data_IF_135137173687
#
_entry.id   IF_135137173687
#
_cell.length_a   1.000
_cell.length_b   1.000
_cell.length_c   1.000
_cell.angle_alpha   90.00
_cell.angle_beta   90.00
_cell.angle_gamma   90.00
#
_symmetry.space_group_name_H-M   'P 1'
#
loop_
_entity.id
_entity.type
_entity.pdbx_description
1 polymer ?
#
# COMPACT_ATOMS: atom_id res chain seq x y z
N UNK A 1 6.56 48.11 23.02
CA UNK A 1 6.65 46.95 22.29
C UNK A 1 7.20 45.81 22.22
N UNK A 2 8.14 44.93 23.22
CA UNK A 2 8.51 43.93 23.64
C UNK A 2 7.81 42.69 24.75
N UNK A 3 6.98 43.42 25.82
CA UNK A 3 5.94 42.93 26.06
C UNK A 3 4.59 42.33 25.03
N UNK A 4 4.70 42.94 24.44
CA UNK A 4 3.22 42.60 23.48
C UNK A 4 3.60 41.49 22.79
N UNK A 5 4.93 41.21 22.16
CA UNK A 5 5.59 40.44 21.74
C UNK A 5 5.50 38.99 22.03
N UNK A 6 5.83 38.87 23.64
CA UNK A 6 5.88 38.00 24.14
C UNK A 6 4.06 36.97 24.45
N UNK A 7 3.13 37.95 24.53
CA UNK A 7 1.88 37.71 24.07
C UNK A 7 1.71 37.14 23.33
N UNK A 8 2.07 37.70 22.28
CA UNK A 8 1.59 37.18 21.18
C UNK A 8 1.89 35.91 20.82
N UNK A 9 3.26 35.03 21.35
CA UNK A 9 3.58 33.92 21.26
C UNK A 9 2.88 33.01 22.10
N UNK A 10 1.79 33.27 22.95
CA UNK A 10 1.13 32.80 23.81
C UNK A 10 -0.68 32.20 23.63
N UNK A 11 -0.82 33.19 22.31
CA UNK A 11 -2.06 33.99 21.61
C UNK A 11 -2.70 32.57 21.29
N UNK A 12 -2.42 31.44 20.77
CA UNK A 12 -2.68 30.28 20.45
C UNK A 12 -3.07 29.70 21.38
N UNK A 13 -2.17 29.05 22.63
CA UNK A 13 -2.63 28.53 23.76
C UNK A 13 -3.81 29.18 24.55
N UNK A 14 -3.95 30.58 24.81
CA UNK A 14 -4.89 31.66 25.40
C UNK A 14 -6.25 31.37 24.29
N UNK A 15 -6.38 31.74 23.31
CA UNK A 15 -7.59 31.49 22.38
C UNK A 15 -7.88 30.12 22.46
N UNK A 16 -6.98 28.75 22.94
CA UNK A 16 -7.60 27.73 22.68
C UNK A 16 -8.09 27.18 24.20
N UNK A 17 -7.86 28.24 25.03
CA UNK A 17 -7.62 27.37 26.40
C UNK A 17 -6.71 26.71 27.32
N UNK A 18 -5.64 26.45 26.64
CA UNK A 18 -4.67 25.78 27.24
C UNK A 18 -3.51 26.47 28.13
N UNK A 19 -3.59 27.59 28.36
CA UNK A 19 -2.72 28.70 29.11
C UNK A 19 -3.09 28.09 31.00
N UNK A 20 -1.88 28.35 31.48
CA UNK A 20 -1.98 28.63 32.85
C UNK A 20 -3.37 29.23 33.46
N UNK A 21 -3.52 28.86 34.40
CA UNK A 21 -4.72 30.43 35.09
C UNK A 21 -3.87 31.14 35.69
N UNK A 22 -2.83 31.58 36.23
CA UNK A 22 -2.33 32.76 36.26
C UNK A 22 -1.43 33.07 35.15
N UNK A 23 -1.74 32.77 33.62
CA UNK A 23 -1.16 33.20 32.95
C UNK A 23 -2.07 34.04 32.11
N UNK A 24 -3.34 33.58 32.19
CA UNK A 24 -4.94 33.98 31.25
C UNK A 24 -5.08 34.97 32.10
N UNK A 25 -4.76 35.42 33.74
CA UNK A 25 -5.19 36.78 34.10
C UNK A 25 -4.21 37.69 33.90
N UNK A 26 -2.70 37.64 33.31
CA UNK A 26 -1.89 38.16 32.93
C UNK A 26 -2.14 38.40 31.42
N UNK A 27 -2.41 37.58 30.87
CA UNK A 27 -2.92 38.27 29.57
C UNK A 27 -4.29 38.80 29.58
N UNK A 28 -5.32 38.55 30.10
CA UNK A 28 -6.39 39.55 30.36
C UNK A 28 -6.37 40.78 30.58
N UNK A 29 -5.59 41.07 31.70
CA UNK A 29 -4.57 42.18 31.83
C UNK A 29 -4.20 42.62 30.74
N UNK A 30 -3.33 42.68 30.14
CA UNK A 30 -3.12 43.01 28.90
C UNK A 30 -3.94 43.62 27.81
N UNK A 31 -4.82 42.20 28.00
CA UNK A 31 -5.79 42.89 26.91
C UNK A 31 -6.22 44.05 27.17
N UNK A 32 -6.81 44.29 28.23
CA UNK A 32 -7.25 45.30 29.20
C UNK A 32 -6.43 46.93 28.74
N UNK A 33 -5.41 46.93 29.00
CA UNK A 33 -4.71 48.29 28.19
C UNK A 33 -4.35 48.14 26.96
N UNK A 34 -4.04 47.22 26.66
CA UNK A 34 -3.38 47.30 24.55
C UNK A 34 -4.65 46.88 23.63
N UNK A 35 -5.43 48.09 22.98
CA UNK A 35 -5.97 48.33 22.17
C UNK A 35 -5.58 47.76 20.94
N UNK A 36 -4.28 47.24 20.17
CA UNK A 36 -3.83 47.01 19.18
C UNK A 36 -3.54 45.16 19.35
N UNK A 37 -3.75 44.68 20.20
CA UNK A 37 -3.20 43.32 21.02
C UNK A 37 -4.31 42.98 20.98
N UNK A 38 -5.62 43.78 21.25
CA UNK A 38 -7.38 43.20 21.48
C UNK A 38 -7.49 43.01 19.90
N UNK A 39 -7.24 44.06 19.22
CA UNK A 39 -7.99 44.02 17.65
C UNK A 39 -7.31 43.27 16.56
N UNK A 40 -6.24 42.64 17.19
CA UNK A 40 -5.48 41.55 16.64
C UNK A 40 -5.89 40.36 16.49
N UNK A 41 -6.43 39.94 17.92
CA UNK A 41 -6.86 38.99 18.66
C UNK A 41 -8.22 38.72 18.30
N UNK A 42 -8.91 39.79 18.39
CA UNK A 42 -10.96 39.24 17.60
C UNK A 42 -10.45 39.26 15.85
N UNK A 43 -9.89 39.69 15.41
CA UNK A 43 -9.44 39.24 13.82
C UNK A 43 -8.96 37.63 13.69
N UNK A 44 -8.30 37.16 14.43
CA UNK A 44 -7.57 35.81 14.73
C UNK A 44 -9.66 35.04 15.53
N UNK A 45 -9.65 35.29 15.91
CA UNK A 45 -11.01 34.85 16.43
C UNK A 45 -12.34 35.03 15.29
N UNK A 46 -12.30 35.87 14.61
CA UNK A 46 -12.73 35.64 13.53
C UNK A 46 -12.93 34.81 12.52
N UNK A 47 -11.57 34.87 12.09
CA UNK A 47 -11.26 33.49 11.30
C UNK A 47 -11.44 31.77 11.64
N UNK A 48 -11.43 31.87 12.84
CA UNK A 48 -11.73 30.46 13.53
C UNK A 48 -13.03 30.26 13.61
N UNK A 49 -13.84 31.12 13.56
CA UNK A 49 -15.27 31.20 13.74
C UNK A 49 -16.11 30.55 12.79
N UNK A 50 -15.28 31.00 11.47
CA UNK A 50 -15.72 30.63 10.23
C UNK A 50 -15.36 29.13 9.89
N UNK A 51 -13.84 28.74 10.14
CA UNK A 51 -13.71 27.30 10.47
C UNK A 51 -14.39 26.74 10.84
N UNK A 52 -15.09 27.36 12.14
CA UNK A 52 -15.93 26.41 13.18
C UNK A 52 -17.41 26.24 12.72
N UNK A 53 -17.91 27.08 11.84
CA UNK A 53 -18.92 27.25 10.74
C UNK A 53 -19.06 26.08 10.15
N UNK A 54 -17.86 26.32 9.08
CA UNK A 54 -17.62 25.37 7.95
C UNK A 54 -17.63 23.61 8.80
N UNK A 55 -17.35 24.07 9.52
CA UNK A 55 -17.00 22.06 10.26
C UNK A 55 -18.80 21.66 10.75
N UNK A 56 -19.71 22.69 11.51
CA UNK A 56 -20.66 22.15 11.50
C UNK A 56 -21.65 21.84 9.82
N UNK A 57 -21.14 22.42 9.16
CA UNK A 57 -21.91 22.60 7.66
C UNK A 57 -21.17 20.77 7.16
N UNK A 58 -19.84 21.16 6.99
CA UNK A 58 -19.54 19.58 6.85
C UNK A 58 -20.15 18.17 7.87
N UNK A 59 -20.11 18.59 8.95
CA UNK A 59 -21.05 17.42 9.73
C UNK A 59 -22.07 17.51 9.60
N UNK A 60 -23.17 18.50 8.93
CA UNK A 60 -24.58 18.19 8.73
C UNK A 60 -24.12 17.56 7.10
N UNK A 61 -23.33 17.66 5.83
CA UNK A 61 -23.50 16.83 5.04
C UNK A 61 -22.77 15.72 5.47
N UNK A 62 -21.86 15.41 6.16
CA UNK A 62 -21.22 14.04 6.62
C UNK A 62 -22.88 13.12 7.26
N UNK A 63 -23.70 13.84 7.84
CA UNK A 63 -24.28 13.26 8.15
C UNK A 63 -25.82 12.57 7.29
N UNK A 64 -25.72 13.20 6.43
CA UNK A 64 -26.57 13.35 4.88
C UNK A 64 -26.09 12.21 4.15
N UNK A 65 -24.55 11.79 4.43
CA UNK A 65 -24.58 10.36 3.52
C UNK A 65 -24.35 9.06 4.01
N UNK A 66 -24.54 8.02 3.76
CA UNK A 66 -24.97 6.51 3.98
C UNK A 66 -23.66 6.09 3.58
N UNK A 67 -22.75 6.02 4.75
CA UNK A 67 -21.72 5.33 4.54
C UNK A 67 -21.50 4.22 4.33
N UNK A 68 -22.93 3.18 4.46
CA UNK A 68 -23.17 1.53 4.54
C UNK A 68 -23.28 1.37 2.78
N UNK A 69 -24.17 2.73 2.39
CA UNK A 69 -24.07 2.14 0.87
C UNK A 69 -23.14 2.71 -0.47
N UNK A 70 -22.30 4.10 0.34
CA UNK A 70 -21.58 4.49 -0.65
C UNK A 70 -19.95 3.42 -0.98
N UNK A 71 -19.64 2.72 -0.08
CA UNK A 71 -19.05 2.04 -0.90
C UNK A 71 -19.50 0.80 -1.53
N UNK A 72 -20.36 0.61 -1.91
CA UNK A 72 -20.90 -0.46 -3.00
C UNK A 72 -21.56 -0.02 -3.92
N UNK A 73 -22.35 1.41 -4.00
CA UNK A 73 -22.17 2.33 -5.23
C UNK A 73 -21.06 3.08 -5.77
N UNK A 74 -19.94 3.00 -5.16
CA UNK A 74 -18.55 3.47 -6.08
C UNK A 74 -18.29 2.03 -6.58
N UNK A 75 -18.28 0.91 -5.97
CA UNK A 75 -17.85 -0.82 -6.47
C UNK A 75 -18.60 -0.90 -7.60
N UNK A 76 -19.61 -0.64 -7.24
CA UNK A 76 -20.71 -1.18 -8.81
C UNK A 76 -20.25 -0.01 -10.15
N UNK A 77 -19.96 1.06 -9.51
CA UNK A 77 -20.05 2.52 -11.05
C UNK A 77 -18.53 1.71 -11.50
N UNK A 78 -17.56 1.57 -10.57
CA UNK A 78 -16.24 1.27 -11.15
C UNK A 78 -16.05 0.16 -11.86
N UNK A 79 -16.79 -0.95 -11.58
CA UNK A 79 -17.20 -2.29 -12.20
C UNK A 79 -17.91 -2.05 -13.55
N UNK A 80 -18.72 -1.37 -13.88
CA UNK A 80 -19.58 -0.89 -14.29
C UNK A 80 -18.91 0.27 -15.49
N UNK A 81 -18.22 0.93 -15.27
CA UNK A 81 -17.25 1.38 -16.49
C UNK A 81 -15.85 0.34 -17.05
N UNK A 82 -15.69 -0.34 -15.96
CA UNK A 82 -14.47 -1.57 -16.90
C UNK A 82 -15.05 -2.49 -17.33
N UNK A 83 -16.55 -2.66 -17.08
CA UNK A 83 -17.19 -3.71 -18.38
C UNK A 83 -17.46 -3.21 -19.45
N UNK A 84 -17.75 -1.80 -19.42
CA UNK A 84 -17.62 -0.20 -20.77
C UNK A 84 -16.67 -0.54 -21.65
N UNK A 85 -15.46 -0.77 -21.19
CA UNK A 85 -13.97 -0.35 -21.80
C UNK A 85 -13.40 -1.95 -22.40
N UNK A 86 -14.33 -3.07 -21.81
CA UNK A 86 -13.54 -4.29 -22.27
C UNK A 86 -14.01 -4.48 -24.18
N UNK A 87 -13.29 -4.72 -25.06
CA UNK A 87 -13.14 -4.64 -26.38
C UNK A 87 -14.35 -5.53 -26.66
N UNK A 88 -15.60 -5.41 -26.97
CA UNK A 88 -16.17 -6.31 -27.76
C UNK A 88 -15.93 -6.60 -29.04
N UNK A 89 -15.44 -7.75 -29.43
CA UNK A 89 -15.43 -8.28 -30.67
C UNK A 89 -14.65 -10.02 -30.86
N UNK A 90 -14.70 -10.77 -30.27
CA UNK A 90 -13.88 -12.35 -30.80
C UNK A 90 -14.88 -12.58 -32.00
N UNK A 91 -14.03 -12.97 -33.11
CA UNK A 91 -15.57 -13.86 -34.52
C UNK A 91 -15.29 -15.31 -34.19
N UNK A 92 -15.57 -15.90 -33.46
CA UNK A 92 -16.24 -16.99 -34.13
C UNK A 92 -15.44 -18.03 -34.92
N UNK A 93 -14.61 -18.83 -34.52
CA UNK A 93 -14.81 -20.71 -34.65
C UNK A 93 -14.82 -21.23 -36.07
N UNK A 94 -14.85 -20.30 -37.16
CA UNK A 94 -14.68 -21.54 -38.25
C UNK A 94 -13.23 -21.47 -38.93
N UNK A 95 -12.55 -21.14 -38.48
CA UNK A 95 -11.11 -20.86 -39.57
C UNK A 95 -9.99 -21.74 -39.33
N UNK A 96 -10.28 -22.56 -37.89
CA UNK A 96 -9.56 -23.38 -37.96
C UNK A 96 -9.95 -25.16 -38.54
N UNK A 97 -10.59 -25.42 -39.20
CA UNK A 97 -10.57 -27.07 -39.26
C UNK A 97 -9.83 -26.68 -40.67
N UNK A 98 -8.77 -26.18 -41.05
CA UNK A 98 -8.42 -26.53 -42.22
C UNK A 98 -6.94 -26.82 -42.44
N UNK A 99 -6.61 -26.90 -41.46
CA UNK A 99 -5.10 -27.11 -40.75
C UNK A 99 -4.67 -29.02 -40.23
N UNK A 100 -5.70 -29.61 -40.21
CA UNK A 100 -5.88 -30.79 -39.43
C UNK A 100 -4.52 -31.65 -40.50
N UNK A 101 -4.71 -31.65 -41.28
CA UNK A 101 -3.51 -32.50 -42.10
C UNK A 101 -2.34 -32.00 -41.58
N UNK A 102 -1.86 -30.74 -41.62
CA UNK A 102 -0.53 -30.39 -41.54
C UNK A 102 0.23 -30.92 -40.33
N UNK A 103 -0.64 -30.52 -38.89
CA UNK A 103 -0.58 -30.90 -37.70
C UNK A 103 -0.60 -32.16 -37.33
N UNK A 104 -1.15 -33.25 -37.82
CA UNK A 104 -1.07 -34.91 -38.11
C UNK A 104 0.22 -35.28 -38.51
N UNK A 105 0.71 -34.52 -39.59
CA UNK A 105 1.97 -34.81 -40.37
C UNK A 105 3.38 -34.82 -39.71
N UNK A 106 3.15 -32.92 -39.23
CA UNK A 106 4.31 -33.03 -38.21
C UNK A 106 4.35 -34.11 -36.83
N UNK A 107 2.54 -34.63 -36.11
CA UNK A 107 3.51 -35.47 -35.35
C UNK A 107 3.89 -36.59 -35.47
N UNK A 108 3.39 -37.12 -36.76
CA UNK A 108 3.99 -38.52 -37.05
C UNK A 108 5.49 -38.50 -37.38
N UNK A 109 5.64 -37.41 -38.26
CA UNK A 109 7.24 -36.95 -38.36
C UNK A 109 7.96 -37.00 -37.18
N UNK A 110 7.57 -36.22 -35.85
CA UNK A 110 8.32 -35.67 -34.93
C UNK A 110 8.11 -37.75 -33.80
N UNK A 111 7.31 -38.28 -33.97
CA UNK A 111 6.86 -39.60 -33.64
C UNK A 111 8.25 -40.67 -34.22
N UNK A 112 8.36 -40.68 -35.62
CA UNK A 112 9.38 -41.32 -36.27
C UNK A 112 10.73 -40.59 -36.00
N UNK A 113 10.62 -39.59 -36.14
CA UNK A 113 12.21 -38.77 -36.18
C UNK A 113 12.72 -39.46 -34.29
N UNK A 114 11.47 -38.77 -33.89
CA UNK A 114 12.37 -39.56 -31.56
C UNK A 114 12.91 -40.74 -31.64
N UNK A 115 11.70 -41.06 -32.26
CA UNK A 115 12.20 -42.87 -32.14
C UNK A 115 13.56 -43.49 -32.45
N UNK A 116 13.65 -42.97 -33.80
CA UNK A 116 14.85 -42.92 -34.39
C UNK A 116 16.36 -42.67 -33.99
N UNK A 117 15.91 -41.28 -33.34
CA UNK A 117 17.06 -40.71 -32.53
C UNK A 117 17.01 -41.57 -30.89
N UNK A 118 16.10 -41.74 -30.68
CA UNK A 118 16.23 -42.66 -29.49
C UNK A 118 17.12 -44.02 -29.58
N UNK A 119 17.01 -44.97 -30.73
CA UNK A 119 17.70 -45.78 -30.93
C UNK A 119 18.72 -46.03 -31.60
N UNK A 120 19.41 -44.59 -31.95
CA UNK A 120 20.83 -44.23 -31.87
C UNK A 120 21.57 -43.38 -31.02
N UNK A 121 20.73 -42.82 -30.28
CA UNK A 121 21.41 -41.80 -28.99
C UNK A 121 21.29 -43.00 -27.91
N UNK A 122 21.08 -44.55 -28.13
CA UNK A 122 21.75 -45.46 -26.25
C UNK A 122 22.21 -44.92 -25.21
N UNK A 123 22.39 -44.08 -24.64
CA UNK A 123 23.49 -43.22 -23.45
C UNK A 123 23.39 -44.40 -22.77
N UNK A 124 25.01 -45.25 -22.64
CA UNK A 124 25.76 -45.53 -21.57
C UNK A 124 25.63 -44.73 -20.42
N UNK A 125 25.49 -45.83 -19.23
CA UNK A 125 24.98 -45.42 -17.80
C UNK A 125 25.60 -44.09 -17.46
N UNK A 126 25.17 -43.75 -16.38
CA UNK A 126 24.79 -42.21 -15.76
C UNK A 126 26.28 -41.80 -14.87
N UNK A 127 26.71 -40.77 -14.98
CA UNK A 127 27.64 -39.85 -14.41
C UNK A 127 26.65 -38.64 -14.22
N UNK A 128 26.88 -38.59 -12.87
CA UNK A 128 26.67 -37.12 -11.63
C UNK A 128 27.32 -35.86 -13.27
N UNK A 129 25.88 -34.76 -12.56
CA UNK A 129 26.42 -33.54 -12.85
C UNK A 129 25.13 -32.38 -13.22
N UNK A 130 25.29 -31.75 -11.64
CA UNK A 130 24.46 -30.47 -11.89
C UNK A 130 23.15 -30.43 -13.01
N UNK A 131 22.22 -29.92 -12.22
CA UNK A 131 20.94 -29.51 -13.04
C UNK A 131 21.37 -27.56 -13.64
N UNK A 132 21.83 -27.46 -14.12
CA UNK A 132 21.77 -26.46 -15.12
C UNK A 132 20.78 -26.39 -16.16
N UNK A 133 19.16 -26.52 -15.64
CA UNK A 133 18.44 -26.67 -16.42
C UNK A 133 18.16 -25.66 -18.13
N UNK A 134 19.35 -25.79 -18.95
CA UNK A 134 19.23 -24.73 -20.19
C UNK A 134 18.51 -25.79 -21.00
N UNK A 135 16.98 -25.18 -20.72
CA UNK A 135 15.94 -24.86 -21.66
C UNK A 135 16.39 -24.12 -22.73
N UNK A 136 16.72 -24.50 -23.85
CA UNK A 136 17.17 -23.62 -25.30
C UNK A 136 16.27 -23.12 -25.92
N UNK A 137 15.63 -22.26 -25.19
CA UNK A 137 14.93 -21.19 -25.68
C UNK A 137 15.54 -19.82 -25.54
N UNK A 138 16.26 -19.52 -26.48
CA UNK A 138 16.86 -18.25 -26.54
C UNK A 138 15.37 -17.32 -26.46
N UNK A 139 14.94 -16.71 -25.37
CA UNK A 139 14.21 -15.51 -25.28
C UNK A 139 14.85 -14.36 -25.68
N UNK A 140 14.89 -13.18 -26.38
CA UNK A 140 15.43 -11.91 -26.17
C UNK A 140 15.31 -11.53 -24.66
N UNK A 141 17.06 -11.21 -24.25
CA UNK A 141 17.32 -10.45 -23.09
C UNK A 141 16.32 -9.31 -22.53
N UNK A 142 15.47 -8.47 -23.33
CA UNK A 142 14.82 -7.55 -23.25
C UNK A 142 13.34 -8.01 -22.97
N UNK A 143 12.62 -9.40 -23.87
CA UNK A 143 11.52 -9.93 -22.61
C UNK A 143 11.49 -10.29 -21.22
N UNK A 144 13.17 -11.41 -21.43
CA UNK A 144 13.12 -11.60 -19.65
C UNK A 144 13.22 -10.77 -18.90
N UNK A 145 13.99 -9.66 -19.20
CA UNK A 145 13.86 -8.47 -18.58
C UNK A 145 12.73 -7.61 -17.87
N UNK A 146 11.54 -7.95 -19.27
CA UNK A 146 10.66 -7.33 -18.87
C UNK A 146 9.41 -7.80 -18.28
N UNK A 147 9.50 -9.70 -18.09
CA UNK A 147 9.03 -10.86 -17.18
C UNK A 147 9.47 -10.80 -16.20
N UNK A 148 10.51 -10.38 -15.85
CA UNK A 148 11.44 -10.24 -14.43
C UNK A 148 10.57 -8.69 -13.53
N UNK A 149 10.41 -7.92 -14.43
CA UNK A 149 10.49 -6.87 -13.93
C UNK A 149 8.45 -6.57 -13.42
N UNK A 150 7.87 -7.20 -14.26
CA UNK A 150 6.21 -7.45 -14.11
C UNK A 150 6.46 -8.70 -13.11
N UNK A 151 7.04 -9.11 -12.90
CA UNK A 151 6.53 -10.62 -11.87
C UNK A 151 7.16 -9.96 -10.14
N UNK A 152 8.82 -9.06 -10.21
CA UNK A 152 8.68 -7.89 -9.28
C UNK A 152 7.73 -7.11 -8.87
N UNK A 153 7.11 -6.63 -9.70
CA UNK A 153 5.90 -5.49 -9.53
C UNK A 153 4.96 -6.51 -8.86
N UNK A 154 4.48 -7.38 -9.06
CA UNK A 154 3.33 -8.30 -8.57
C UNK A 154 3.24 -8.78 -7.27
N UNK A 155 4.84 -9.61 -6.92
CA UNK A 155 5.30 -9.82 -5.91
C UNK A 155 5.13 -8.50 -5.11
N UNK A 156 5.53 -7.68 -5.41
CA UNK A 156 5.85 -6.38 -4.51
C UNK A 156 4.68 -5.68 -4.15
N UNK A 157 3.45 -6.09 -4.98
CA UNK A 157 1.57 -5.33 -4.72
C UNK A 157 1.11 -6.55 -3.60
N UNK A 158 1.62 -7.86 -3.99
CA UNK A 158 1.07 -8.64 -2.81
C UNK A 158 1.68 -8.41 -2.08
N UNK A 159 2.89 -8.38 -1.29
CA UNK A 159 3.56 -8.22 -0.41
C UNK A 159 3.17 -7.10 0.73
N UNK A 160 2.74 -5.65 -0.52
CA UNK A 160 2.33 -4.29 0.02
C UNK A 160 0.54 -4.62 0.34
N UNK A 161 -0.40 -5.37 -0.13
CA UNK A 161 -1.75 -6.08 0.22
C UNK A 161 -1.70 -7.09 1.49
N UNK A 162 -0.57 -7.85 1.58
CA UNK A 162 -0.74 -8.68 2.64
C UNK A 162 -0.20 -7.42 4.19
N UNK A 163 0.76 -6.76 3.68
CA UNK A 163 1.17 -5.88 5.23
C UNK A 163 -0.02 -5.12 5.27
N UNK A 164 -0.40 -4.59 3.96
CA UNK A 164 -2.05 -3.57 4.40
C UNK A 164 -3.13 -4.27 5.26
N UNK A 165 -3.48 -5.45 5.09
CA UNK A 165 -4.01 -6.28 5.78
C UNK A 165 -4.01 -6.48 7.24
N UNK A 166 -2.69 -6.69 7.57
CA UNK A 166 -2.37 -7.11 8.98
C UNK A 166 -1.78 -5.73 9.64
N UNK A 167 -1.58 -4.24 9.17
CA UNK A 167 -1.91 -3.17 9.43
C UNK A 167 -3.23 -2.69 10.28
N UNK A 168 -4.11 -3.09 9.04
CA UNK A 168 -5.82 -3.14 9.45
C UNK A 168 -6.41 -3.42 10.33
N UNK A 169 -5.79 -5.09 10.29
CA UNK A 169 -6.37 -5.93 11.47
C UNK A 169 -5.90 -5.36 13.15
N UNK A 170 -4.56 -5.13 12.86
CA UNK A 170 -4.15 -4.62 14.01
C UNK A 170 -4.73 -3.43 14.68
N UNK A 171 -5.19 -2.25 13.76
CA UNK A 171 -5.41 -1.55 14.09
C UNK A 171 -7.08 -1.67 14.64
N UNK A 172 -7.84 -2.50 14.17
CA UNK A 172 -9.50 -2.92 14.24
C UNK A 172 -9.45 -3.91 15.44
N UNK A 173 -8.52 -4.76 15.28
CA UNK A 173 -8.78 -6.12 15.82
C UNK A 173 -7.93 -6.20 17.09
N UNK A 174 -6.64 -5.37 17.18
CA UNK A 174 -5.74 -5.34 18.47
C UNK A 174 -5.77 -6.41 19.74
N UNK A 175 -6.83 -6.20 20.05
CA UNK A 175 -7.25 -6.67 21.60
C UNK A 175 -8.35 -8.22 21.50
N UNK A 176 -9.38 -8.65 20.48
CA UNK A 176 -10.35 -9.24 20.62
C UNK A 176 -10.51 -10.12 19.50
N UNK A 177 -9.39 -10.74 18.55
CA UNK A 177 -9.91 -11.12 17.43
C UNK A 177 -8.85 -12.06 16.77
N UNK A 178 -7.09 -12.40 17.13
CA UNK A 178 -6.40 -13.82 16.89
C UNK A 178 -5.36 -13.59 18.25
N UNK A 179 -5.38 -15.07 18.15
CA UNK A 179 -3.86 -15.05 19.58
C UNK A 179 -2.94 -14.57 18.54
N UNK A 180 -2.10 -13.77 19.92
CA UNK A 180 -0.84 -13.14 19.45
C UNK A 180 -0.02 -13.86 18.93
N UNK A 181 -0.10 -15.20 18.61
CA UNK A 181 1.22 -15.51 18.38
C UNK A 181 0.67 -16.05 16.72
N UNK A 182 0.12 -16.03 16.28
CA UNK A 182 -0.85 -16.42 14.97
C UNK A 182 -0.50 -15.26 14.41
N UNK A 183 -0.82 -14.04 14.87
CA UNK A 183 -0.53 -12.14 14.32
C UNK A 183 1.46 -12.61 14.51
N UNK A 184 2.02 -13.08 15.60
CA UNK A 184 3.28 -12.84 15.34
C UNK A 184 4.16 -13.51 14.30
N UNK A 185 3.35 -15.26 13.80
CA UNK A 185 3.75 -15.80 12.88
C UNK A 185 3.61 -15.21 11.67
N UNK A 186 2.63 -14.16 11.48
CA UNK A 186 2.30 -13.49 9.94
C UNK A 186 3.04 -12.80 10.11
N UNK A 187 3.51 -11.57 10.84
CA UNK A 187 4.46 -10.66 11.28
C UNK A 187 5.60 -11.08 10.40
N UNK A 188 6.17 -12.54 10.84
CA UNK A 188 7.27 -13.04 11.09
C UNK A 188 7.78 -13.77 9.21
N UNK A 189 6.50 -13.91 9.28
CA UNK A 189 6.59 -14.58 7.49
C UNK A 189 6.65 -13.05 6.53
N UNK A 190 6.12 -11.91 6.84
CA UNK A 190 6.18 -10.66 5.70
C UNK A 190 7.34 -10.31 6.01
N UNK A 191 7.90 -10.33 7.31
CA UNK A 191 9.45 -10.20 6.97
C UNK A 191 10.44 -11.33 6.25
N UNK A 192 10.50 -12.36 6.33
CA UNK A 192 10.58 -13.28 6.31
C UNK A 192 10.61 -12.81 3.86
N UNK A 193 9.48 -12.77 3.82
CA UNK A 193 8.63 -12.72 2.02
C UNK A 193 9.84 -11.70 1.85
N UNK A 194 9.81 -10.00 2.63
CA UNK A 194 10.78 -8.75 2.58
C UNK A 194 12.41 -9.49 2.04
N UNK A 195 12.80 -10.23 2.83
CA UNK A 195 14.34 -10.62 2.56
C UNK A 195 14.30 -11.29 0.81
N UNK A 196 13.17 -12.28 0.42
CA UNK A 196 13.07 -12.66 -0.54
C UNK A 196 12.64 -11.74 -1.72
N UNK A 197 11.97 -10.59 -1.67
CA UNK A 197 12.25 -9.48 -2.41
C UNK A 197 13.17 -8.70 -3.08
N UNK A 198 13.80 -8.48 -1.63
CA UNK A 198 14.99 -7.46 -1.91
C UNK A 198 15.87 -7.32 -2.82
N UNK A 199 16.04 -8.63 -3.42
CA UNK A 199 17.12 -8.45 -4.61
C UNK A 199 16.26 -8.14 -6.00
N UNK A 200 14.91 -8.20 -5.94
CA UNK A 200 13.86 -7.84 -6.81
C UNK A 200 14.04 -6.15 -6.88
N UNK A 201 13.98 -5.53 -5.94
CA UNK A 201 13.49 -4.29 -5.42
C UNK A 201 14.71 -3.06 -5.77
N UNK A 202 16.19 -3.51 -6.51
CA UNK A 202 17.37 -2.72 -6.95
C UNK A 202 17.09 -2.05 -8.31
N UNK A 203 16.09 -2.80 -9.28
CA UNK A 203 15.64 -1.17 -9.68
C UNK A 203 15.30 -0.02 -9.85
N UNK A 204 15.50 0.30 -10.37
CA UNK A 204 14.95 1.82 -10.05
C UNK A 204 13.83 2.50 -10.41
N UNK A 205 12.88 1.79 -11.16
CA UNK A 205 11.59 1.66 -11.46
C UNK A 205 10.71 1.47 -9.87
N UNK A 206 11.46 0.95 -8.92
CA UNK A 206 10.63 0.25 -7.57
C UNK A 206 11.53 0.04 -6.59
N UNK A 207 12.19 1.65 -6.60
CA UNK A 207 12.92 2.30 -5.76
C UNK A 207 11.90 3.08 -4.57
N UNK A 208 10.97 3.48 -5.36
CA UNK A 208 9.86 3.90 -3.67
C UNK A 208 8.75 3.17 -3.62
N UNK A 209 8.75 2.10 -4.15
CA UNK A 209 7.91 0.93 -3.68
C UNK A 209 9.06 0.33 -2.66
N UNK A 210 10.37 -0.05 -2.77
CA UNK A 210 11.40 -0.23 -2.04
C UNK A 210 11.38 0.41 -0.24
N UNK A 211 11.11 1.98 -0.57
CA UNK A 211 10.89 2.93 0.75
C UNK A 211 9.94 2.42 1.32
N UNK A 212 8.90 2.20 0.51
CA UNK A 212 7.90 1.79 1.51
C UNK A 212 8.00 0.13 2.54
N UNK A 213 8.43 -0.38 1.97
CA UNK A 213 8.57 -1.79 2.09
C UNK A 213 9.61 -2.21 3.42
N UNK A 214 10.60 -1.15 3.36
CA UNK A 214 11.66 -1.00 4.17
C UNK A 214 11.46 -0.15 5.72
N UNK A 215 10.01 1.15 5.11
CA UNK A 215 9.06 1.24 6.24
C UNK A 215 8.46 0.57 6.83
N UNK A 216 7.61 -0.74 5.96
CA UNK A 216 6.74 -1.50 6.86
C UNK A 216 7.43 -2.19 7.98
N UNK A 217 8.59 -2.88 7.18
CA UNK A 217 9.55 -3.50 7.65
C UNK A 217 10.55 -3.20 9.08
N UNK A 218 10.42 -1.69 8.93
CA UNK A 218 10.87 -1.31 10.32
C UNK A 218 9.85 -0.95 11.46
N UNK A 219 8.21 -1.24 11.18
CA UNK A 219 7.52 -1.11 11.82
C UNK A 219 7.14 -2.78 12.27
N UNK A 220 7.31 -3.46 11.40
CA UNK A 220 6.73 -5.18 11.57
C UNK A 220 7.96 -5.49 12.22
N UNK A 221 9.46 -4.60 12.65
CA UNK A 221 10.55 -5.77 13.98
C UNK A 221 10.14 -4.58 14.72
N UNK A 222 9.67 -3.67 15.30
CA UNK A 222 9.05 -3.10 16.27
C UNK A 222 7.86 -3.61 17.02
N UNK A 223 7.10 -4.37 15.76
CA UNK A 223 5.56 -5.15 16.42
C UNK A 223 6.34 -6.76 17.28
N UNK A 224 7.45 -7.28 16.35
CA UNK A 224 7.82 -7.97 16.56
C UNK A 224 8.75 -8.60 18.14
N UNK A 225 9.26 -7.36 18.59
CA UNK A 225 9.69 -6.83 19.90
C UNK A 225 9.32 -6.77 20.81
N UNK A 226 7.67 -6.69 20.47
CA UNK A 226 6.48 -5.86 21.42
C UNK A 226 6.23 -7.75 21.72
N UNK A 227 5.50 -7.68 23.20
CA UNK A 227 4.85 -8.79 23.67
C UNK A 227 3.77 -9.55 22.99
N UNK A 228 3.66 -10.92 22.76
CA UNK A 228 2.45 -11.24 21.63
C UNK A 228 1.29 -10.68 22.37
N UNK A 229 1.03 -10.18 23.58
CA UNK A 229 -0.31 -9.63 23.68
C UNK A 229 0.19 -7.82 23.91
N UNK A 230 -0.12 -7.54 22.43
CA UNK A 230 -0.10 -6.12 22.82
C UNK A 230 -1.11 -5.27 23.57
N UNK A 231 -0.43 -5.14 24.65
CA UNK A 231 -1.21 -3.75 25.62
C UNK A 231 -1.80 -2.67 25.00
N UNK A 232 -3.12 -2.18 25.95
CA UNK A 232 -3.51 -1.08 25.12
C UNK A 232 -2.42 0.34 24.53
N UNK A 233 -1.50 0.50 25.49
CA UNK A 233 -0.32 1.52 25.44
C UNK A 233 0.16 1.17 24.00
N UNK A 234 0.74 -0.20 23.85
CA UNK A 234 1.71 -0.37 22.47
C UNK A 234 0.79 -0.32 21.17
N UNK A 235 -0.65 -0.63 21.53
CA UNK A 235 -1.45 -0.53 19.90
C UNK A 235 -1.69 0.90 19.70
N UNK A 236 -1.77 1.97 20.52
CA UNK A 236 -1.60 2.81 20.83
C UNK A 236 -0.52 3.53 20.05
N UNK A 237 0.52 3.16 20.33
CA UNK A 237 1.88 3.99 19.82
C UNK A 237 1.93 3.59 18.23
N UNK A 238 1.46 1.98 17.78
CA UNK A 238 1.20 1.28 16.51
C UNK A 238 0.75 2.61 15.54
N UNK A 239 -0.63 2.73 16.28
CA UNK A 239 -1.90 3.53 15.65
C UNK A 239 -0.99 4.83 15.21
N UNK A 240 -0.32 5.58 16.12
CA UNK A 240 0.13 6.83 16.00
C UNK A 240 1.31 6.85 15.06
N UNK A 241 1.86 5.83 14.82
CA UNK A 241 2.86 5.77 14.08
C UNK A 241 2.61 5.39 12.69
N UNK A 242 1.40 4.77 12.29
CA UNK A 242 0.72 4.41 11.18
C UNK A 242 0.21 5.89 10.62
N UNK A 243 -0.73 6.26 11.82
CA UNK A 243 -0.88 7.68 11.14
C UNK A 243 -0.67 8.53 10.87
N UNK A 244 0.57 9.14 11.90
CA UNK A 244 1.74 10.18 11.41
C UNK A 244 2.68 10.00 10.36
N UNK A 245 3.13 8.55 10.28
CA UNK A 245 3.35 8.49 8.53
C UNK A 245 2.53 8.21 7.70
N UNK A 246 1.39 8.33 7.29
CA UNK A 246 0.37 8.13 6.40
C UNK A 246 0.53 6.47 5.74
N UNK A 247 1.05 5.82 6.55
CA UNK A 247 1.94 4.57 5.83
C UNK A 247 0.49 3.83 4.46
N UNK A 248 -0.59 3.92 5.12
CA UNK A 248 -1.90 3.11 4.81
C UNK A 248 -2.33 4.03 2.92
N UNK A 249 -2.12 5.18 3.66
CA UNK A 249 -1.95 6.28 2.23
C UNK A 249 -1.49 6.25 1.24
N UNK A 250 0.26 5.83 1.14
CA UNK A 250 1.40 5.76 0.79
C UNK A 250 0.95 4.13 0.36
N UNK A 251 0.78 3.23 0.94
CA UNK A 251 1.05 1.79 0.81
C UNK A 251 -0.41 1.80 -0.26
N UNK A 252 -1.12 2.40 -0.43
CA UNK A 252 -2.12 2.82 -1.46
C UNK A 252 -2.28 3.60 -2.92
N UNK A 253 -1.15 4.78 -2.68
CA UNK A 253 -0.79 5.52 -3.48
C UNK A 253 0.17 4.45 -4.65
N UNK A 254 1.40 3.74 -3.67
CA UNK A 254 2.05 3.31 -4.30
C UNK A 254 1.65 1.91 -5.25
N UNK A 255 0.60 1.06 -4.56
CA UNK A 255 -0.09 -0.24 -5.18
C UNK A 255 -0.63 0.96 -6.68
N UNK A 256 -1.00 1.75 -6.85
CA UNK A 256 -1.70 2.12 -7.52
C UNK A 256 -0.56 2.82 -9.20
N UNK A 257 -0.04 3.51 -8.34
CA UNK A 257 1.11 3.78 -9.24
C UNK A 257 1.70 1.96 -9.99
N UNK A 258 2.31 1.72 -9.45
CA UNK A 258 2.49 -0.14 -9.77
C UNK A 258 1.60 -0.70 -10.74
N UNK A 259 0.03 -0.53 -10.53
CA UNK A 259 -0.88 -1.04 -11.25
C UNK A 259 -0.99 -0.03 -12.06
N UNK A 260 -0.55 0.82 -12.10
CA UNK A 260 -0.87 1.82 -13.47
C UNK A 260 -0.19 1.51 -14.83
N UNK A 261 1.51 1.36 -14.32
CA UNK A 261 2.55 1.19 -14.88
C UNK A 261 1.95 -0.49 -16.01
N UNK A 262 1.35 -0.85 -16.14
CA UNK A 262 0.81 -2.09 -16.66
C UNK A 262 0.49 -1.42 -18.12
N UNK A 263 0.20 -0.66 -18.61
CA UNK A 263 0.31 0.36 -20.05
C UNK A 263 1.70 0.17 -20.73
#
# INVERSE_FOLDING_TARGET
>A
MKACRKYKKEWPAFVGGQLPHGRTEEMAAHLKVCAACRAELEETRKLMSMAADFKEELKEVMATVDWESLPVEITDKVWAQKERTAPAQAPSGWRFWKWQPVVAGLFLGLLLGGALTFLVLRPQKPGTMVARQETGISLPADLVERVDLALARRETIDYLERSQYLLLDLLQNGQAGESGLVRQERIQQLLTEKKYLNNQLDDWRLMKARAICDQIELLFLELSQLSPELSARELAKVREMVEEKQLLLKINLVKKELQQGEV
#
